data_IF_359795142879
#
_entry.id   IF_359795142879
#
_cell.length_a   1.000
_cell.length_b   1.000
_cell.length_c   1.000
_cell.angle_alpha   90.00
_cell.angle_beta   90.00
_cell.angle_gamma   90.00
#
_symmetry.space_group_name_H-M   'P 1'
#
loop_
_entity.id
_entity.type
_entity.pdbx_description
1 polymer ?
#
# COMPACT_ATOMS: atom_id res chain seq x y z
N UNK A 1 -5.74 -18.44 4.60
CA UNK A 1 -7.00 -18.47 4.46
C UNK A 1 -7.79 -17.44 5.99
N UNK A 2 -7.53 -18.38 6.83
CA UNK A 2 -7.57 -17.58 8.19
C UNK A 2 -7.73 -15.67 8.30
N UNK A 3 -6.63 -15.13 7.43
CA UNK A 3 -6.21 -13.87 7.71
C UNK A 3 -7.28 -13.20 6.61
N UNK A 4 -7.44 -13.88 5.73
CA UNK A 4 -8.47 -13.49 4.76
C UNK A 4 -10.02 -13.48 5.40
N UNK A 5 -10.51 -14.31 5.99
CA UNK A 5 -11.39 -14.37 6.49
C UNK A 5 -12.12 -13.90 7.50
N UNK A 6 -10.71 -13.63 8.53
CA UNK A 6 -10.27 -12.69 10.20
C UNK A 6 -10.99 -10.83 9.11
N UNK A 7 -10.51 -10.64 8.15
CA UNK A 7 -10.70 -9.44 7.32
C UNK A 7 -12.23 -9.26 6.65
N UNK A 8 -12.58 -10.37 5.93
CA UNK A 8 -13.70 -10.11 5.64
C UNK A 8 -14.97 -10.22 6.65
N UNK A 9 -14.87 -10.83 7.56
CA UNK A 9 -15.44 -11.27 8.58
C UNK A 9 -15.34 -9.84 9.82
N UNK A 10 -14.58 -8.59 9.81
CA UNK A 10 -13.87 -7.35 10.25
C UNK A 10 -14.47 -6.30 9.27
N UNK A 11 -14.06 -6.26 7.92
CA UNK A 11 -14.79 -5.32 7.03
C UNK A 11 -16.62 -5.53 7.16
N UNK A 12 -17.37 -6.71 7.62
CA UNK A 12 -18.74 -7.05 7.61
C UNK A 12 -19.05 -6.53 8.80
N UNK A 13 -18.19 -6.76 9.86
CA UNK A 13 -18.83 -6.40 10.85
C UNK A 13 -18.41 -4.33 11.33
N UNK A 14 -17.75 -4.00 10.44
CA UNK A 14 -17.51 -2.46 9.93
C UNK A 14 -18.39 -2.16 9.60
N UNK A 15 -18.90 -3.15 8.10
CA UNK A 15 -20.27 -2.19 7.66
C UNK A 15 -21.61 -2.21 8.38
N UNK A 16 -21.82 -2.99 9.43
CA UNK A 16 -23.06 -3.58 10.79
C UNK A 16 -22.51 -2.58 11.40
N UNK A 17 -21.51 -2.39 12.00
CA UNK A 17 -21.27 -1.30 12.63
C UNK A 17 -21.75 0.13 12.38
N UNK A 18 -21.06 0.76 11.30
CA UNK A 18 -21.36 1.74 10.13
C UNK A 18 -22.81 1.80 10.02
N UNK A 19 -23.80 1.05 9.22
CA UNK A 19 -25.30 0.95 9.12
C UNK A 19 -26.16 1.08 10.54
N UNK A 20 -25.55 0.22 11.48
CA UNK A 20 -26.33 0.48 13.33
C UNK A 20 -25.89 1.92 13.30
N UNK A 21 -24.76 2.92 13.51
CA UNK A 21 -24.29 4.32 13.53
C UNK A 21 -24.91 5.00 13.26
N UNK A 22 -25.68 4.90 11.69
CA UNK A 22 -26.01 5.44 10.96
C UNK A 22 -27.67 5.90 11.45
N UNK A 23 -28.06 4.79 11.60
CA UNK A 23 -29.33 4.49 11.92
C UNK A 23 -29.46 5.21 13.57
N UNK A 24 -28.97 5.24 14.36
CA UNK A 24 -28.81 5.49 16.12
C UNK A 24 -28.35 7.42 15.75
N UNK A 25 -27.93 7.66 15.67
CA UNK A 25 -27.91 9.10 14.67
C UNK A 25 -29.09 9.69 13.83
N UNK A 26 -29.83 8.85 13.78
CA UNK A 26 -30.83 9.28 12.53
C UNK A 26 -30.91 9.72 11.21
N UNK A 27 -29.40 9.44 10.88
CA UNK A 27 -29.05 9.95 9.37
C UNK A 27 -30.04 9.04 8.20
N UNK A 28 -30.37 8.07 8.30
CA UNK A 28 -31.53 7.58 7.72
C UNK A 28 -33.18 8.01 7.92
N UNK A 29 -32.98 8.31 8.88
CA UNK A 29 -34.30 8.97 8.57
C UNK A 29 -34.47 10.57 8.21
N UNK A 30 -33.42 11.43 8.79
CA UNK A 30 -33.09 12.49 8.38
C UNK A 30 -32.81 13.11 7.26
N UNK A 31 -32.70 11.84 6.20
CA UNK A 31 -32.29 11.47 4.77
C UNK A 31 -34.08 10.84 3.92
N UNK A 32 -34.35 10.45 4.91
CA UNK A 32 -36.07 9.79 5.13
C UNK A 32 -37.07 10.76 4.70
N UNK A 33 -37.05 11.43 6.24
CA UNK A 33 -37.91 12.47 6.44
C UNK A 33 -38.35 13.51 5.68
N UNK A 34 -37.29 14.30 4.95
CA UNK A 34 -37.30 15.53 3.94
C UNK A 34 -37.80 14.57 2.20
N UNK A 35 -37.78 13.63 2.19
CA UNK A 35 -38.51 13.30 0.72
C UNK A 35 -37.12 13.11 0.10
N UNK A 36 -35.63 12.76 0.85
CA UNK A 36 -34.60 13.23 0.08
C UNK A 36 -34.01 11.70 -0.97
N UNK A 37 -34.66 10.65 -0.29
CA UNK A 37 -35.17 9.33 -1.80
C UNK A 37 -33.45 8.82 -1.35
N UNK A 38 -32.57 9.06 -0.63
CA UNK A 38 -31.12 8.30 -0.95
C UNK A 38 -31.17 6.96 -0.18
N UNK A 39 -31.49 5.98 -0.57
CA UNK A 39 -31.24 4.82 -0.27
C UNK A 39 -29.74 4.33 0.71
N UNK A 40 -29.63 4.95 1.57
CA UNK A 40 -27.99 4.87 2.46
C UNK A 40 -27.42 3.46 2.34
N UNK A 41 -28.65 2.42 2.60
CA UNK A 41 -27.95 0.72 2.09
C UNK A 41 -27.29 0.42 1.54
N UNK A 42 -28.28 0.64 -0.09
CA UNK A 42 -27.99 0.75 -1.41
C UNK A 42 -26.88 1.50 -1.51
N UNK A 43 -26.43 2.73 -1.20
CA UNK A 43 -25.56 3.71 -1.54
C UNK A 43 -24.25 2.68 -0.75
N UNK A 44 -24.07 2.47 0.10
CA UNK A 44 -22.93 1.80 1.34
C UNK A 44 -22.58 0.29 0.31
N UNK A 45 -23.57 -0.49 0.12
CA UNK A 45 -23.52 -1.65 -0.44
C UNK A 45 -22.54 -1.30 -1.89
N UNK A 46 -23.18 -0.41 -2.53
CA UNK A 46 -22.07 0.21 -3.76
C UNK A 46 -20.67 0.48 -3.84
N UNK A 47 -20.60 1.17 -2.60
CA UNK A 47 -19.63 1.65 -2.64
C UNK A 47 -18.68 1.15 -1.94
N UNK A 48 -19.08 -0.08 -1.51
CA UNK A 48 -18.14 -1.06 -1.20
C UNK A 48 -17.47 -1.97 -1.90
N UNK A 49 -18.64 -2.22 -3.15
CA UNK A 49 -18.47 -2.87 -3.95
C UNK A 49 -17.76 -2.23 -5.09
N UNK A 50 -17.39 -0.56 -5.55
CA UNK A 50 -16.74 -0.73 -5.98
C UNK A 50 -15.29 0.05 -5.63
N UNK A 51 -15.21 -0.13 -4.07
CA UNK A 51 -13.93 0.25 -3.72
C UNK A 51 -13.40 -1.15 -3.31
N UNK A 52 -13.60 -2.06 -2.77
CA UNK A 52 -12.79 -3.33 -3.25
C UNK A 52 -12.44 -3.75 -4.29
N UNK A 53 -13.63 -3.81 -5.55
CA UNK A 53 -13.37 -4.02 -6.85
C UNK A 53 -12.29 -3.52 -7.36
N UNK A 54 -12.18 -2.37 -7.25
CA UNK A 54 -11.23 -0.99 -7.75
C UNK A 54 -9.35 -1.91 -7.21
N UNK A 55 -9.95 -1.37 -5.60
CA UNK A 55 -8.58 -2.23 -5.34
C UNK A 55 -7.88 -3.49 -5.74
N UNK A 56 -8.67 -4.79 -5.64
CA UNK A 56 -8.58 -6.18 -6.05
C UNK A 56 -7.65 -6.17 -7.58
N UNK A 57 -8.42 -5.11 -8.36
CA UNK A 57 -7.88 -5.28 -9.80
C UNK A 57 -6.27 -4.21 -9.99
N UNK A 58 -6.56 -3.45 -9.33
CA UNK A 58 -4.81 -2.83 -8.85
C UNK A 58 -4.33 -3.78 -8.18
N UNK A 59 -4.16 -4.41 -7.24
CA UNK A 59 -3.59 -5.50 -6.71
C UNK A 59 -2.94 -7.18 -7.90
N UNK A 60 -4.12 -7.00 -8.55
CA UNK A 60 -3.98 -8.02 -9.54
C UNK A 60 -3.60 -7.78 -10.87
N UNK A 61 -2.91 -6.61 -11.25
CA UNK A 61 -2.44 -6.02 -12.79
C UNK A 61 -0.86 -5.46 -11.76
N UNK A 62 -0.59 -5.27 -10.68
CA UNK A 62 0.27 -4.67 -9.84
C UNK A 62 1.56 -4.89 -10.54
N UNK A 63 1.97 -6.08 -10.46
CA UNK A 63 3.54 -6.68 -10.86
C UNK A 63 3.23 -6.53 -12.51
N UNK A 64 2.05 -6.25 -13.19
CA UNK A 64 2.31 -5.75 -14.70
C UNK A 64 2.53 -4.80 -14.88
N UNK A 65 1.94 -3.58 -14.19
CA UNK A 65 1.87 -2.23 -14.40
C UNK A 65 3.67 -1.81 -13.42
N UNK A 66 4.20 -2.80 -12.35
CA UNK A 66 5.60 -2.02 -12.21
C UNK A 66 6.37 -2.62 -13.39
N UNK A 67 6.59 -3.98 -13.46
CA UNK A 67 7.44 -4.11 -15.07
C UNK A 67 7.56 -3.03 -16.25
N UNK A 68 6.03 -2.58 -16.38
CA UNK A 68 5.57 -1.60 -18.03
C UNK A 68 6.33 -0.52 -17.06
N UNK A 69 6.01 0.17 -16.07
CA UNK A 69 6.17 1.50 -15.33
C UNK A 69 7.65 1.88 -15.26
N UNK A 70 7.90 0.38 -14.57
CA UNK A 70 9.72 1.21 -13.85
C UNK A 70 10.25 0.28 -15.32
N UNK A 71 10.03 0.23 -16.02
CA UNK A 71 10.96 -0.56 -17.15
C UNK A 71 11.78 -2.04 -16.91
N UNK A 72 11.16 -2.61 -15.78
CA UNK A 72 11.80 -3.51 -15.00
C UNK A 72 12.14 -4.59 -15.81
N UNK A 73 13.58 -5.34 -16.40
CA UNK A 73 14.21 -5.98 -16.92
C UNK A 73 14.69 -7.54 -15.87
N UNK A 74 13.25 -8.54 -16.34
CA UNK A 74 13.37 -9.67 -16.07
C UNK A 74 14.75 -10.53 -16.32
N UNK A 75 15.09 -11.07 -14.96
CA UNK A 75 16.87 -11.84 -15.00
C UNK A 75 16.21 -13.36 -14.39
N UNK A 76 15.91 -14.02 -16.00
CA UNK A 76 15.55 -15.21 -16.11
C UNK A 76 16.83 -16.39 -15.73
N UNK A 77 17.59 -15.96 -16.91
CA UNK A 77 18.86 -16.19 -17.13
C UNK A 77 19.95 -15.44 -16.52
N UNK A 78 21.05 -15.60 -16.16
CA UNK A 78 22.05 -14.65 -15.73
C UNK A 78 23.05 -14.69 -17.01
N UNK A 79 23.60 -13.28 -16.97
CA UNK A 79 24.47 -13.14 -18.04
C UNK A 79 25.63 -12.20 -17.54
N UNK A 80 26.14 -12.49 -16.25
CA UNK A 80 26.95 -12.19 -15.49
C UNK A 80 26.85 -13.00 -14.06
N UNK A 81 28.31 -12.60 -13.27
CA UNK A 81 28.63 -13.12 -11.78
C UNK A 81 27.77 -12.50 -10.99
N UNK A 82 27.57 -10.98 -10.89
CA UNK A 82 26.43 -10.29 -10.31
C UNK A 82 24.99 -10.92 -10.46
N UNK A 83 24.52 -10.80 -11.54
CA UNK A 83 23.12 -11.40 -12.40
C UNK A 83 22.72 -13.09 -11.22
N UNK A 84 24.06 -13.62 -11.03
CA UNK A 84 24.07 -14.62 -10.70
C UNK A 84 24.02 -15.14 -9.49
N UNK A 85 24.62 -14.19 -8.67
CA UNK A 85 24.43 -14.09 -7.55
C UNK A 85 23.44 -13.82 -6.59
N UNK A 86 22.89 -12.79 -7.41
CA UNK A 86 22.00 -11.81 -7.15
C UNK A 86 20.56 -13.17 -6.88
N UNK A 87 20.51 -13.44 -8.06
CA UNK A 87 19.69 -14.61 -7.89
C UNK A 87 19.56 -15.90 -6.99
N UNK A 88 20.53 -16.30 -6.59
CA UNK A 88 20.97 -17.47 -5.30
C UNK A 88 21.31 -16.78 -4.34
N UNK A 89 21.30 -15.66 -4.18
CA UNK A 89 21.23 -14.43 -2.48
C UNK A 89 19.41 -14.61 -2.60
N UNK A 90 18.61 -14.08 -4.08
CA UNK A 90 17.43 -14.36 -3.82
C UNK A 90 16.38 -15.30 -3.22
N UNK A 91 16.99 -16.57 -3.97
CA UNK A 91 16.57 -17.79 -3.48
C UNK A 91 16.95 -17.92 -1.87
N UNK A 92 18.02 -18.19 -1.65
CA UNK A 92 18.51 -18.78 0.05
C UNK A 92 17.66 -17.76 0.93
N UNK A 93 17.57 -16.65 0.66
CA UNK A 93 16.44 -15.55 1.27
C UNK A 93 14.88 -16.05 1.32
N UNK A 94 14.56 -15.99 0.37
CA UNK A 94 13.12 -16.88 -0.06
C UNK A 94 13.15 -18.32 0.39
N UNK A 95 14.41 -19.45 0.42
CA UNK A 95 13.96 -20.25 1.53
C UNK A 95 13.73 -20.50 2.94
N UNK A 96 14.93 -19.71 3.32
CA UNK A 96 14.58 -19.13 5.06
C UNK A 96 13.73 -17.87 5.48
N UNK A 97 12.84 -17.83 4.39
CA UNK A 97 11.92 -17.10 4.39
C UNK A 97 10.61 -17.79 4.24
N UNK A 98 10.85 -19.28 4.03
CA UNK A 98 9.92 -20.41 3.44
C UNK A 98 8.53 -19.43 2.52
N UNK A 99 8.97 -19.55 1.84
CA UNK A 99 8.09 -18.73 0.60
C UNK A 99 8.70 -19.26 -0.98
N UNK A 100 7.97 -19.32 -1.70
CA UNK A 100 7.97 -19.43 -3.28
C UNK A 100 9.21 -18.40 -3.24
N UNK A 101 10.37 -18.55 -4.39
CA UNK A 101 10.99 -17.79 -4.86
C UNK A 101 10.18 -16.56 -5.53
N UNK A 102 10.36 -15.49 -5.61
CA UNK A 102 10.05 -14.45 -6.53
C UNK A 102 10.18 -14.42 -7.54
N UNK A 103 10.00 -13.63 -8.86
CA UNK A 103 10.72 -13.41 -10.16
C UNK A 103 11.36 -12.02 -9.58
N UNK A 104 12.90 -12.27 -10.35
CA UNK A 104 13.39 -11.17 -9.78
C UNK A 104 13.74 -10.68 -11.01
N UNK A 105 14.03 -9.00 -10.91
CA UNK A 105 14.08 -8.31 -12.37
C UNK A 105 15.11 -6.96 -11.33
N UNK A 106 16.30 -6.08 -12.55
CA UNK A 106 16.37 -5.01 -12.52
C UNK A 106 15.68 -4.12 -13.53
N UNK A 107 15.71 -2.71 -12.84
CA UNK A 107 15.30 -1.67 -13.64
C UNK A 107 16.57 -0.64 -13.25
N UNK A 108 16.52 0.32 -14.89
CA UNK A 108 17.06 1.61 -14.97
C UNK A 108 17.19 2.76 -13.85
N UNK A 109 17.77 2.76 -12.84
CA UNK A 109 17.49 4.03 -11.92
C UNK A 109 19.06 4.16 -11.01
N UNK A 110 19.06 5.67 -11.22
CA UNK A 110 20.23 6.16 -10.67
C UNK A 110 20.42 5.93 -9.07
N UNK A 111 18.99 6.35 -8.95
CA UNK A 111 18.40 5.98 -7.21
C UNK A 111 18.66 4.93 -6.35
N UNK A 112 19.57 4.31 -5.23
CA UNK A 112 19.19 3.44 -4.85
C UNK A 112 17.35 3.02 -4.51
N UNK A 113 17.32 2.16 -4.95
CA UNK A 113 15.66 1.81 -4.38
C UNK A 113 15.42 0.16 -4.82
N UNK A 114 14.73 -0.60 -4.14
CA UNK A 114 14.02 -1.81 -4.28
C UNK A 114 12.43 -1.88 -3.83
N UNK A 115 11.92 -2.69 -4.89
CA UNK A 115 10.20 -2.93 -4.53
C UNK A 115 9.81 -4.15 -4.58
N UNK A 116 9.11 -4.65 -3.86
CA UNK A 116 8.57 -5.88 -4.19
C UNK A 116 7.16 -5.97 -4.38
N UNK A 117 6.20 -6.36 -4.92
CA UNK A 117 5.02 -6.39 -5.71
C UNK A 117 4.23 -7.67 -6.32
N UNK A 118 2.96 -8.07 -6.34
CA UNK A 118 2.42 -9.15 -7.00
C UNK A 118 1.10 -9.08 -5.94
N UNK A 119 -0.10 -10.25 -6.73
CA UNK A 119 -1.20 -10.31 -5.87
C UNK A 119 -1.22 -11.24 -5.01
N UNK A 120 -0.04 -12.28 -5.06
CA UNK A 120 -0.22 -13.32 -3.73
C UNK A 120 1.43 -13.64 -3.68
N UNK A 121 1.89 -14.63 -2.27
CA UNK A 121 3.49 -14.76 -2.07
C UNK A 121 3.76 -15.67 -2.98
N UNK A 122 3.10 -16.58 -4.05
CA UNK A 122 3.49 -17.27 -4.99
C UNK A 122 3.45 -16.52 -6.43
N UNK A 123 2.82 -15.55 -6.27
CA UNK A 123 2.72 -14.80 -7.79
C UNK A 123 3.12 -13.30 -7.62
N UNK A 124 4.75 -13.31 -6.79
CA UNK A 124 5.28 -11.57 -6.58
C UNK A 124 6.70 -11.24 -7.53
N UNK A 125 7.37 -10.39 -7.43
CA UNK A 125 7.96 -10.11 -8.05
C UNK A 125 8.60 -9.26 -7.50
N UNK A 126 9.91 -9.46 -6.75
CA UNK A 126 11.29 -8.37 -6.36
C UNK A 126 12.33 -7.83 -7.04
N UNK A 127 12.34 -6.28 -6.98
CA UNK A 127 13.13 -5.70 -8.44
C UNK A 127 13.94 -4.61 -7.51
N UNK A 128 15.45 -4.62 -8.03
CA UNK A 128 16.19 -4.00 -7.47
C UNK A 128 16.41 -3.06 -8.64
N UNK A 129 16.77 -2.00 -8.48
CA UNK A 129 17.47 -0.87 -8.99
C UNK A 129 19.13 -1.03 -9.36
N UNK A 130 19.47 -0.56 -10.92
CA UNK A 130 20.59 -0.20 -10.84
C UNK A 130 21.58 0.69 -10.20
N UNK A 131 21.36 1.23 -9.59
CA UNK A 131 22.03 2.60 -8.85
C UNK A 131 22.47 1.90 -7.39
N UNK A 132 20.93 0.69 -6.79
CA UNK A 132 20.93 0.15 -5.72
C UNK A 132 22.49 -1.26 -5.90
N UNK A 133 22.43 -1.34 -6.85
CA UNK A 133 22.95 -2.94 -7.55
C UNK A 133 24.77 -2.76 -7.49
N UNK A 134 24.67 -0.75 -8.08
CA UNK A 134 26.18 -0.97 -8.27
C UNK A 134 26.79 0.24 -7.22
N UNK A 135 25.97 0.43 -5.80
CA UNK A 135 26.52 1.45 -4.99
C UNK A 135 26.76 1.01 -3.65
N UNK A 136 26.08 -0.52 -3.39
CA UNK A 136 25.63 -0.93 -2.37
C UNK A 136 26.53 -2.21 -2.22
N UNK A 137 27.14 -2.74 -1.24
CA UNK A 137 28.07 -4.06 -1.18
C UNK A 137 27.10 -5.30 -0.90
N UNK A 138 27.38 -6.37 -1.04
CA UNK A 138 27.10 -7.72 -1.47
C UNK A 138 25.95 -7.58 -0.03
N UNK A 139 26.46 -7.51 1.12
CA UNK A 139 25.71 -7.68 2.83
C UNK A 139 24.53 -6.75 2.65
N UNK A 140 24.80 -5.40 2.33
CA UNK A 140 23.38 -4.23 2.16
C UNK A 140 22.43 -4.62 0.93
N UNK A 141 22.47 -5.57 0.19
CA UNK A 141 22.06 -5.81 -0.98
C UNK A 141 21.32 -7.31 -0.56
N UNK A 142 21.94 -7.70 0.04
CA UNK A 142 20.81 -8.85 0.89
C UNK A 142 20.39 -8.52 1.93
N UNK A 143 20.29 -7.79 2.69
CA UNK A 143 19.75 -6.91 3.70
C UNK A 143 18.17 -6.46 2.71
N UNK A 144 18.52 -6.14 1.60
CA UNK A 144 17.33 -4.91 1.03
C UNK A 144 16.57 -6.24 0.46
N UNK A 145 17.35 -7.25 -0.38
CA UNK A 145 16.44 -8.20 -0.49
C UNK A 145 15.43 -8.61 0.32
N UNK A 146 16.31 -9.17 1.33
CA UNK A 146 15.63 -9.83 2.96
C UNK A 146 14.45 -8.86 3.00
N UNK A 147 14.32 -7.80 3.10
CA UNK A 147 13.53 -6.79 3.45
C UNK A 147 12.03 -6.70 2.27
N UNK A 148 12.57 -6.69 1.19
CA UNK A 148 11.63 -7.11 0.24
C UNK A 148 10.76 -8.35 -0.02
N UNK A 149 11.64 -9.58 0.55
CA UNK A 149 11.14 -11.09 0.36
C UNK A 149 10.14 -10.89 2.17
N UNK A 150 10.47 -10.42 3.28
CA UNK A 150 10.06 -10.31 4.22
C UNK A 150 8.20 -9.86 4.19
N UNK A 151 8.48 -8.68 3.31
CA UNK A 151 7.06 -8.29 2.56
C UNK A 151 5.89 -9.20 2.05
N UNK A 152 6.44 -9.90 1.09
CA UNK A 152 6.03 -10.90 0.43
C UNK A 152 5.73 -11.94 1.82
N UNK A 153 6.37 -12.90 2.33
CA UNK A 153 6.58 -13.64 3.19
C UNK A 153 4.86 -12.66 4.50
N UNK A 154 5.17 -11.40 4.69
CA UNK A 154 3.98 -11.14 5.58
C UNK A 154 2.79 -11.05 4.73
N UNK A 155 2.50 -11.14 3.77
CA UNK A 155 1.35 -10.74 2.67
C UNK A 155 1.02 -9.50 2.51
N UNK A 156 2.17 -8.48 3.00
CA UNK A 156 1.94 -6.97 3.30
C UNK A 156 1.09 -6.74 2.01
N UNK A 157 1.03 -6.73 0.32
CA UNK A 157 0.89 -6.64 -0.61
C UNK A 157 -0.98 -6.33 -0.41
N UNK A 158 -1.43 -7.77 0.07
CA UNK A 158 -2.82 -7.92 -0.01
C UNK A 158 -3.51 -7.61 1.41
N UNK A 159 -2.84 -7.37 2.26
CA UNK A 159 -3.41 -6.65 3.48
C UNK A 159 -3.13 -4.93 2.93
N UNK A 160 -2.39 -4.52 2.39
CA UNK A 160 -2.88 -3.04 1.95
C UNK A 160 -3.85 -2.83 1.30
N UNK A 161 -4.03 -3.58 0.23
CA UNK A 161 -4.99 -3.64 -0.97
C UNK A 161 -6.13 -3.80 -0.17
N UNK A 162 -6.66 -4.59 0.82
CA UNK A 162 -7.88 -5.30 1.67
C UNK A 162 -8.04 -3.49 2.41
N UNK A 163 -7.08 -3.00 3.22
CA UNK A 163 -6.96 -1.27 3.87
C UNK A 163 -7.49 -0.78 2.83
N UNK A 164 -6.97 -0.54 1.69
CA UNK A 164 -6.80 0.23 0.72
C UNK A 164 -8.79 0.31 0.24
N UNK A 165 -9.14 -0.92 -0.18
CA UNK A 165 -10.62 -1.29 -0.25
C UNK A 165 -11.57 -0.69 0.93
N UNK A 166 -11.52 -0.87 2.17
CA UNK A 166 -11.90 -0.31 3.27
C UNK A 166 -12.15 1.09 2.97
N UNK A 167 -11.11 1.77 3.10
CA UNK A 167 -10.83 3.04 2.71
C UNK A 167 -11.53 3.91 1.88
N UNK A 168 -11.22 3.23 0.57
CA UNK A 168 -11.70 3.54 -0.85
C UNK A 168 -13.63 3.59 -0.33
N UNK A 169 -14.32 2.35 0.33
CA UNK A 169 -15.51 2.64 0.35
C UNK A 169 -16.16 3.79 1.33
N UNK A 170 -15.60 3.57 2.04
CA UNK A 170 -15.72 5.51 2.84
C UNK A 170 -15.51 6.46 2.19
N UNK A 171 -14.77 6.87 1.20
CA UNK A 171 -14.36 7.79 0.81
C UNK A 171 -15.46 7.61 0.29
N UNK A 172 -16.03 7.03 -0.89
CA UNK A 172 -17.16 7.04 -2.25
C UNK A 172 -18.07 7.18 -1.26
N UNK A 173 -18.72 6.13 -0.05
CA UNK A 173 -19.75 6.77 0.48
C UNK A 173 -20.05 8.01 1.14
N UNK A 174 -19.06 8.58 1.64
CA UNK A 174 -19.32 9.80 2.44
C UNK A 174 -19.17 11.08 1.60
N UNK A 175 -18.36 10.86 0.33
CA UNK A 175 -18.56 11.68 -0.66
C UNK A 175 -19.63 11.87 -1.72
N UNK A 176 -20.54 10.90 -1.76
CA UNK A 176 -21.97 10.48 -2.59
C UNK A 176 -22.95 11.21 -1.45
N UNK A 177 -22.56 10.87 -0.36
CA UNK A 177 -23.72 11.66 0.69
C UNK A 177 -23.45 13.26 1.28
N UNK A 178 -22.19 13.58 1.37
CA UNK A 178 -22.30 15.41 0.89
C UNK A 178 -22.86 15.63 -0.03
N UNK A 179 -22.38 15.30 -1.40
CA UNK A 179 -22.93 15.74 -2.59
C UNK A 179 -24.10 15.79 -2.26
N UNK A 180 -25.03 14.72 -1.94
CA UNK A 180 -26.40 14.32 -1.92
C UNK A 180 -27.26 15.67 -1.14
N UNK A 181 -26.34 15.80 0.34
CA UNK A 181 -26.78 16.61 1.14
C UNK A 181 -26.85 17.82 0.43
N UNK A 182 -25.92 18.58 -0.11
CA UNK A 182 -25.75 19.76 -0.57
C UNK A 182 -26.69 19.97 -1.39
N UNK A 183 -26.63 18.86 -2.98
CA UNK A 183 -27.91 19.31 -3.70
C UNK A 183 -29.37 19.11 -3.24
N UNK A 184 -29.89 19.12 -2.21
CA UNK A 184 -30.78 18.47 -1.53
C UNK A 184 -31.28 20.37 -0.54
N UNK A 185 -30.43 20.01 0.26
CA UNK A 185 -30.44 21.05 0.91
C UNK A 185 -30.04 22.61 0.71
N UNK A 186 -29.21 23.04 -0.32
CA UNK A 186 -28.54 23.88 -0.35
C UNK A 186 -29.56 24.12 -1.75
N UNK A 187 -29.43 23.38 -2.74
CA UNK A 187 -30.04 24.04 -4.11
C UNK A 187 -31.36 23.55 -4.30
N UNK A 188 -31.52 22.82 -3.19
CA UNK A 188 -33.15 22.63 -3.14
C UNK A 188 -34.05 21.91 -4.67
N UNK A 189 -33.10 20.65 -5.35
CA UNK A 189 -33.24 19.99 -6.19
C UNK A 189 -34.02 18.89 -5.82
N UNK A 190 -35.35 19.33 -6.06
CA UNK A 190 -36.51 18.13 -5.93
C UNK A 190 -36.31 16.50 -6.24
N UNK A 191 -36.13 16.57 -7.42
CA UNK A 191 -35.77 15.14 -8.56
C UNK A 191 -34.81 15.02 -8.91
N UNK A 192 -34.01 13.86 -8.68
CA UNK A 192 -32.93 13.09 -9.28
C UNK A 192 -31.72 13.66 -9.14
N UNK A 193 -30.63 13.91 -9.59
CA UNK A 193 -29.33 14.58 -9.10
C UNK A 193 -28.98 16.46 -10.31
N UNK A 194 -28.83 17.17 -9.13
CA UNK A 194 -28.62 18.30 -10.01
C UNK A 194 -27.03 18.32 -10.50
N UNK A 195 -26.09 19.20 -10.92
CA UNK A 195 -25.14 19.40 -11.22
C UNK A 195 -24.35 19.93 -9.93
N UNK A 196 -24.75 20.18 -8.81
CA UNK A 196 -24.33 20.80 -7.69
C UNK A 196 -23.89 18.91 -6.99
N UNK A 197 -24.77 18.17 -7.14
CA UNK A 197 -24.61 16.92 -6.41
C UNK A 197 -23.11 16.37 -7.16
N UNK A 198 -22.92 16.48 -8.63
CA UNK A 198 -21.65 16.13 -9.23
C UNK A 198 -20.37 16.73 -8.77
N UNK A 199 -20.26 18.31 -8.79
CA UNK A 199 -18.95 18.92 -8.30
C UNK A 199 -18.56 18.68 -7.15
N UNK A 200 -19.63 18.63 -6.19
CA UNK A 200 -19.38 18.41 -4.38
C UNK A 200 -18.81 17.26 -4.19
N UNK A 201 -19.94 16.17 -5.23
CA UNK A 201 -19.27 14.50 -4.84
C UNK A 201 -17.82 14.27 -4.94
N UNK A 202 -17.35 15.51 -6.35
CA UNK A 202 -15.80 15.15 -6.39
C UNK A 202 -14.88 15.61 -5.73
N UNK A 203 -15.68 16.97 -5.52
CA UNK A 203 -14.44 18.05 -4.44
C UNK A 203 -14.60 16.95 -2.72
N UNK A 204 -15.51 16.35 -2.63
CA UNK A 204 -15.20 15.77 -1.73
C UNK A 204 -14.51 14.87 -1.15
N UNK A 205 -14.49 13.93 -2.54
CA UNK A 205 -13.83 12.73 -2.41
C UNK A 205 -12.67 12.54 -3.09
N UNK A 206 -12.06 14.42 -3.09
CA UNK A 206 -10.87 14.35 -3.18
C UNK A 206 -9.88 14.56 -1.73
N UNK A 207 -11.00 15.91 -0.93
CA UNK A 207 -10.67 16.09 -0.04
C UNK A 207 -10.48 15.01 1.02
N UNK A 208 -11.70 14.25 1.06
CA UNK A 208 -11.61 12.59 1.70
C UNK A 208 -10.60 11.72 1.71
N UNK A 209 -9.98 11.99 0.26
CA UNK A 209 -9.01 10.94 -0.46
C UNK A 209 -7.62 11.34 0.64
N UNK A 210 -7.06 12.80 0.50
CA UNK A 210 -6.20 13.07 1.46
C UNK A 210 -5.98 12.74 2.83
N UNK A 211 -7.25 13.17 3.24
CA UNK A 211 -7.49 12.17 4.78
C UNK A 211 -6.99 11.19 4.69
N UNK A 212 -8.16 10.15 4.02
CA UNK A 212 -8.06 9.01 4.07
C UNK A 212 -6.63 8.55 4.03
N UNK A 213 -5.97 8.82 3.09
CA UNK A 213 -4.25 8.46 2.59
C UNK A 213 -3.83 8.43 3.37
N UNK A 214 -3.59 9.29 5.04
CA UNK A 214 -3.14 9.33 6.49
C UNK A 214 -3.17 8.17 7.02
N UNK A 215 -4.08 7.39 6.73
CA UNK A 215 -4.71 5.84 7.36
C UNK A 215 -3.85 5.18 7.32
N UNK A 216 -4.05 4.80 5.26
CA UNK A 216 -3.06 4.00 4.76
C UNK A 216 -1.64 4.22 4.71
N UNK A 217 -0.90 5.45 5.07
CA UNK A 217 1.13 5.40 5.11
C UNK A 217 0.93 5.10 6.76
N UNK A 218 0.12 5.44 7.56
CA UNK A 218 -0.08 4.76 8.95
C UNK A 218 -0.18 3.23 9.27
N UNK A 219 -0.63 2.79 8.24
CA UNK A 219 -0.47 1.13 8.45
C UNK A 219 1.09 0.75 7.58
N UNK A 220 1.21 1.51 6.00
CA UNK A 220 2.49 1.16 5.74
C UNK A 220 3.50 1.46 6.08
N UNK A 221 3.56 2.48 7.55
CA UNK A 221 4.69 2.80 8.44
C UNK A 221 5.40 1.40 9.29
N UNK A 222 3.55 0.62 9.74
CA UNK A 222 4.10 -0.11 10.69
C UNK A 222 4.35 -1.32 10.38
N UNK A 223 4.36 -1.75 8.72
CA UNK A 223 4.77 -3.49 7.98
C UNK A 223 6.05 -2.70 7.58
N UNK A 224 6.63 -1.65 7.76
CA UNK A 224 7.96 -1.27 7.42
C UNK A 224 9.33 -1.96 8.40
N UNK A 225 8.69 -1.60 9.93
CA UNK A 225 9.36 -2.35 11.05
C UNK A 225 9.27 -3.73 11.33
N UNK A 226 7.50 -4.33 11.12
CA UNK A 226 7.49 -6.09 10.94
C UNK A 226 8.70 -6.23 9.84
N UNK A 227 9.09 -5.52 8.54
CA UNK A 227 9.72 -6.08 7.32
C UNK A 227 11.63 -6.33 8.03
N UNK A 228 11.64 -4.79 8.43
CA UNK A 228 12.55 -4.78 8.98
C UNK A 228 13.40 -6.27 10.06
N UNK A 229 12.39 -6.29 10.90
CA UNK A 229 13.15 -7.22 11.89
C UNK A 229 12.71 -8.61 11.45
N UNK A 230 11.39 -8.87 10.38
CA UNK A 230 12.09 -10.10 9.63
C UNK A 230 13.47 -10.35 8.71
N UNK A 231 13.39 -9.02 8.39
CA UNK A 231 14.99 -9.21 7.07
C UNK A 231 16.61 -9.58 8.29
N UNK A 232 16.35 -9.08 9.56
CA UNK A 232 17.25 -9.02 10.66
C UNK A 232 17.38 -10.30 11.27
N UNK A 233 16.41 -11.17 11.20
CA UNK A 233 16.18 -12.14 11.36
C UNK A 233 16.63 -13.34 10.51
N UNK A 234 16.42 -12.83 9.27
CA UNK A 234 16.63 -13.73 8.07
C UNK A 234 18.59 -13.51 7.66
N UNK A 235 18.76 -12.24 7.75
CA UNK A 235 20.39 -11.64 7.48
C UNK A 235 21.56 -11.33 8.16
N UNK A 236 20.82 -10.67 9.64
CA UNK A 236 21.40 -10.58 11.08
C UNK A 236 20.94 -8.42 10.83
N UNK A 237 21.11 -8.30 11.91
CA UNK A 237 20.40 -7.19 11.85
C UNK A 237 21.96 -5.60 11.50
N UNK A 238 22.77 -6.33 11.78
CA UNK A 238 23.73 -4.91 11.54
C UNK A 238 23.64 -4.96 10.24
N UNK A 239 23.94 -5.76 9.36
CA UNK A 239 23.46 -5.56 8.06
C UNK A 239 22.12 -4.67 7.05
N UNK A 240 21.11 -4.90 7.76
CA UNK A 240 19.80 -4.18 7.80
C UNK A 240 20.55 -2.89 8.07
N UNK A 241 20.92 -2.41 9.37
CA UNK A 241 21.29 -1.23 10.03
C UNK A 241 22.44 -0.98 8.85
N UNK A 242 22.94 -1.44 8.10
CA UNK A 242 24.39 -0.78 7.18
C UNK A 242 23.60 -0.08 6.23
N UNK A 243 22.45 -0.92 5.73
CA UNK A 243 21.91 -1.01 4.00
C UNK A 243 21.37 0.40 4.49
N UNK A 244 20.69 0.49 5.55
CA UNK A 244 19.76 2.05 5.68
C UNK A 244 20.36 2.79 6.74
N UNK A 245 21.49 2.75 6.29
CA UNK A 245 22.81 3.80 6.36
C UNK A 245 22.74 3.94 5.17
N UNK A 246 23.51 3.41 4.28
CA UNK A 246 23.35 3.50 2.91
C UNK A 246 22.80 4.37 2.17
N UNK A 247 21.26 3.90 2.06
CA UNK A 247 20.30 4.47 1.59
C UNK A 247 19.91 5.62 2.30
N UNK A 248 20.16 6.44 3.69
CA UNK A 248 20.22 7.74 4.13
C UNK A 248 20.98 8.44 3.13
N UNK A 249 22.63 8.10 3.11
CA UNK A 249 23.50 8.59 3.13
C UNK A 249 23.64 9.09 1.35
N UNK A 250 23.45 7.76 0.76
CA UNK A 250 23.29 7.82 -1.20
C UNK A 250 21.86 7.92 -1.45
N UNK A 251 20.99 8.60 -0.85
CA UNK A 251 19.67 8.69 -1.70
C UNK A 251 19.24 10.07 -1.01
N UNK A 252 19.93 11.59 -1.63
CA UNK A 252 19.80 12.46 -0.97
C UNK A 252 18.39 12.98 -1.77
N UNK A 253 18.34 12.22 -3.11
CA UNK A 253 16.75 13.13 -3.16
C UNK A 253 15.53 12.46 -3.39
N UNK A 254 14.20 12.68 -2.94
CA UNK A 254 13.17 11.88 -2.95
C UNK A 254 12.93 11.44 -4.52
N UNK A 255 12.15 10.30 -4.42
CA UNK A 255 11.87 9.63 -5.38
C UNK A 255 10.74 10.53 -6.02
N UNK A 256 10.12 10.83 -7.71
CA UNK A 256 9.09 11.52 -8.03
C UNK A 256 8.09 10.58 -7.29
N UNK A 257 6.86 11.86 -6.82
CA UNK A 257 5.63 11.44 -6.30
C UNK A 257 5.16 10.06 -7.02
N UNK A 258 4.94 9.97 -8.23
CA UNK A 258 4.26 9.26 -8.91
C UNK A 258 5.07 7.61 -8.39
N UNK A 259 6.52 7.85 -7.59
CA UNK A 259 7.41 6.14 -7.63
C UNK A 259 7.29 6.37 -5.87
N UNK A 260 7.25 7.49 -5.13
CA UNK A 260 7.61 7.41 -3.82
C UNK A 260 6.39 5.99 -3.00
N UNK A 261 5.66 5.89 -3.61
CA UNK A 261 4.65 4.71 -3.30
C UNK A 261 5.77 3.17 -3.21
N UNK A 262 6.62 3.18 -4.27
CA UNK A 262 7.24 1.59 -4.66
C UNK A 262 8.81 2.14 -3.99
N UNK A 263 9.03 3.34 -3.30
CA UNK A 263 10.09 3.05 -2.80
C UNK A 263 10.74 3.28 -1.44
N UNK A 264 11.86 2.58 -1.34
CA UNK A 264 12.19 2.33 -0.28
C UNK A 264 12.71 3.38 1.00
N UNK A 265 13.73 4.68 0.01
CA UNK A 265 13.87 5.97 0.55
C UNK A 265 13.13 7.10 0.36
N UNK A 266 13.40 7.91 1.94
CA UNK A 266 12.47 8.98 1.90
C UNK A 266 13.22 9.76 2.93
N UNK A 267 12.69 11.12 2.45
CA UNK A 267 13.17 12.22 3.48
C UNK A 267 12.29 12.64 4.55
N UNK A 268 13.04 13.29 5.96
CA UNK A 268 11.64 13.27 6.61
C UNK A 268 10.55 12.31 6.89
N UNK A 269 10.10 12.18 7.88
CA UNK A 269 8.82 11.49 8.14
C UNK A 269 7.82 12.25 8.35
N UNK A 270 6.80 11.99 7.34
CA UNK A 270 5.24 12.96 7.23
C UNK A 270 4.42 12.12 7.50
N UNK A 271 3.31 12.65 7.92
CA UNK A 271 1.71 12.23 7.99
C UNK A 271 1.55 11.50 6.45
N UNK A 272 2.11 11.86 5.12
CA UNK A 272 2.07 11.08 4.17
C UNK A 272 2.88 9.92 3.66
N UNK A 273 4.03 10.16 4.45
CA UNK A 273 5.25 9.39 4.07
C UNK A 273 4.65 7.65 4.48
N UNK A 274 5.05 6.85 3.40
CA UNK A 274 4.99 5.26 3.29
C UNK A 274 5.89 4.89 4.06
N UNK A 275 7.32 5.37 4.32
CA UNK A 275 8.32 4.75 5.38
C UNK A 275 8.25 6.10 6.41
N UNK A 276 8.61 5.08 7.73
CA UNK A 276 9.29 5.74 8.59
C UNK A 276 10.73 6.55 8.14
N UNK A 277 10.53 7.29 9.22
CA UNK A 277 12.35 7.90 9.24
C UNK A 277 13.15 6.65 9.31
N UNK A 278 14.42 6.84 8.90
CA UNK A 278 15.60 5.81 8.76
C UNK A 278 16.26 5.71 10.12
N UNK A 279 16.18 6.79 10.80
CA UNK A 279 16.80 6.77 11.96
C UNK A 279 15.66 5.71 12.99
N UNK A 280 14.42 6.17 12.73
CA UNK A 280 13.57 5.24 14.08
C UNK A 280 13.27 4.03 13.52
N UNK A 281 13.98 3.35 12.21
CA UNK A 281 14.03 2.27 12.01
C UNK A 281 15.17 1.53 12.60
N UNK A 282 16.20 2.06 12.57
CA UNK A 282 17.67 2.03 13.13
C UNK A 282 17.45 1.68 14.50
N UNK A 283 16.66 2.99 15.00
CA UNK A 283 16.27 2.60 16.67
C UNK A 283 15.57 1.11 17.04
N UNK A 284 14.87 1.33 16.28
CA UNK A 284 13.46 -0.40 16.31
C UNK A 284 14.99 -1.64 16.15
N UNK A 285 15.26 -1.41 15.42
CA UNK A 285 16.48 -2.77 14.93
C UNK A 285 17.24 -2.77 16.29
N UNK A 286 17.89 -1.98 16.81
CA UNK A 286 18.86 -1.80 18.12
C UNK A 286 18.04 -1.62 19.62
N UNK A 287 16.98 -2.12 19.55
CA UNK A 287 16.08 -1.93 20.87
C UNK A 287 15.80 -3.69 20.70
N UNK A 288 15.35 -4.17 19.69
CA UNK A 288 14.76 -5.61 19.51
C UNK A 288 15.92 -6.90 19.00
N UNK A 289 17.35 -6.42 18.81
CA UNK A 289 18.67 -7.27 18.36
C UNK A 289 19.27 -7.26 19.60
#
# INVERSE_FOLDING_TARGET
MLRIALFLGTNFAILIVLSITMSIFGVDGVLDEQGIGLDVNSLLFISAVIGFTGSFISLLISKWLAKKSMGVIIISKPKNDTESWLLQELDNISKKANIKTPEFGIFNSQQLNAFATGASKNNSLVALSSGLVNHMNRNEISAVIAHEVSHIKNGDMVTMTLIQGVVNTFVIFFSRVIGHIVDRVVFKVQRGHGPAYYITSIIAQILLSILASIIVMWFSRKREYAADASAAEIVGASNMISALKTLSTKSPDALPDQMAAFGISGKKASLFSSHPSIESRIESLLRNG
#
